data_IF_814821113784
#
_entry.id   IF_814821113784
#
_cell.length_a   1.000
_cell.length_b   1.000
_cell.length_c   1.000
_cell.angle_alpha   90.00
_cell.angle_beta   90.00
_cell.angle_gamma   90.00
#
_symmetry.space_group_name_H-M   'P 1'
#
loop_
_entity.id
_entity.type
_entity.pdbx_description
1 polymer ?
#
# COMPACT_ATOMS: atom_id res chain seq x y z
N UNK A 1 -52.53 -12.29 5.84
CA UNK A 1 -52.57 -11.38 5.55
C UNK A 1 -51.01 -11.06 5.94
N UNK A 2 -49.88 -11.44 5.39
CA UNK A 2 -49.51 -10.45 4.05
C UNK A 2 -49.54 -8.91 4.06
N UNK A 3 -48.58 -8.38 5.12
CA UNK A 3 -48.27 -6.86 4.60
C UNK A 3 -46.63 -7.12 4.27
N UNK A 4 -46.35 -6.61 2.53
CA UNK A 4 -44.97 -6.25 1.91
C UNK A 4 -45.04 -4.94 2.74
N UNK A 5 -43.79 -4.60 3.11
CA UNK A 5 -43.49 -2.87 2.86
C UNK A 5 -42.53 -3.26 1.41
N UNK A 6 -42.48 -2.79 0.62
CA UNK A 6 -41.87 -2.51 -1.06
C UNK A 6 -40.70 -1.51 -0.80
N UNK A 7 -39.74 -1.77 -1.15
CA UNK A 7 -38.28 -1.01 -1.58
C UNK A 7 -38.64 0.27 -2.57
N UNK A 8 -38.73 1.09 -2.05
CA UNK A 8 -38.74 2.46 -3.14
C UNK A 8 -37.34 2.21 -3.68
N UNK A 9 -36.92 2.03 -4.92
CA UNK A 9 -35.70 3.16 -5.57
C UNK A 9 -36.00 3.67 -6.67
N UNK A 10 -35.47 4.64 -5.86
CA UNK A 10 -35.55 6.30 -6.88
C UNK A 10 -34.15 5.85 -8.47
N UNK A 11 -34.74 6.34 -9.30
CA UNK A 11 -34.10 6.19 -10.30
C UNK A 11 -34.07 7.53 -10.94
N UNK A 12 -32.92 8.61 -10.86
CA UNK A 12 -32.31 9.62 -11.66
C UNK A 12 -31.41 9.59 -12.29
N UNK A 13 -30.91 10.15 -13.49
CA UNK A 13 -29.97 10.08 -14.23
C UNK A 13 -28.99 11.49 -14.56
N UNK A 14 -28.19 11.44 -14.64
CA UNK A 14 -27.36 12.67 -15.44
C UNK A 14 -26.38 13.24 -14.27
N UNK A 15 -25.11 13.21 -14.33
CA UNK A 15 -24.25 13.97 -16.02
C UNK A 15 -23.76 15.13 -15.60
N UNK A 16 -22.21 15.17 -14.85
CA UNK A 16 -21.78 16.16 -15.00
C UNK A 16 -19.89 16.16 -14.35
N UNK A 17 -19.01 15.66 -15.50
CA UNK A 17 -17.95 16.35 -15.27
C UNK A 17 -17.21 15.85 -14.72
N UNK A 18 -16.20 15.14 -14.68
CA UNK A 18 -14.67 14.33 -14.08
C UNK A 18 -13.63 15.94 -14.64
N UNK A 19 -13.19 16.53 -14.17
CA UNK A 19 -12.38 17.71 -13.99
C UNK A 19 -10.85 16.97 -14.39
N UNK A 20 -10.29 16.88 -15.45
CA UNK A 20 -9.37 16.25 -15.09
C UNK A 20 -8.33 16.90 -14.54
N UNK A 21 -7.33 15.98 -13.32
CA UNK A 21 -6.35 16.90 -12.96
C UNK A 21 -5.10 16.67 -13.49
N UNK A 22 -4.49 18.05 -14.09
CA UNK A 22 -3.11 18.10 -14.35
C UNK A 22 -1.91 18.30 -13.37
N UNK A 23 -2.08 17.25 -12.94
CA UNK A 23 -0.88 16.63 -12.53
C UNK A 23 0.33 15.71 -13.19
N UNK A 24 0.47 16.23 -14.02
CA UNK A 24 1.64 15.29 -14.88
C UNK A 24 1.92 16.58 -15.69
N UNK A 25 2.41 17.90 -15.35
CA UNK A 25 3.52 18.80 -15.51
C UNK A 25 5.00 18.72 -14.97
N UNK A 26 5.64 17.51 -15.71
CA UNK A 26 7.14 17.68 -14.99
C UNK A 26 7.61 19.05 -15.44
N UNK A 27 8.53 19.49 -14.22
CA UNK A 27 9.39 20.63 -14.48
C UNK A 27 10.65 20.07 -15.34
N UNK A 28 10.55 20.71 -16.32
CA UNK A 28 11.64 21.06 -16.87
C UNK A 28 13.01 21.51 -16.87
N UNK A 29 13.83 21.06 -15.87
CA UNK A 29 15.05 21.68 -15.35
C UNK A 29 16.38 22.08 -16.85
N UNK A 30 16.03 23.47 -17.16
CA UNK A 30 16.76 23.98 -18.43
C UNK A 30 18.68 24.10 -17.88
N UNK A 31 18.94 23.07 -18.25
CA UNK A 31 20.40 23.62 -18.38
C UNK A 31 21.07 24.71 -19.43
N UNK A 32 20.78 25.27 -19.31
CA UNK A 32 21.91 26.65 -19.80
C UNK A 32 23.01 26.17 -20.17
N UNK A 33 24.07 26.26 -20.94
CA UNK A 33 25.46 26.15 -21.10
C UNK A 33 25.96 27.24 -21.38
N UNK A 34 26.86 28.30 -21.28
CA UNK A 34 27.28 29.08 -21.77
C UNK A 34 28.18 29.32 -22.80
N UNK A 35 27.64 30.00 -23.60
CA UNK A 35 28.53 30.35 -25.00
C UNK A 35 29.85 30.04 -25.26
N UNK A 36 30.31 29.00 -26.55
CA UNK A 36 31.72 29.21 -26.98
C UNK A 36 31.82 29.94 -27.72
N UNK A 37 32.59 31.28 -27.59
CA UNK A 37 33.05 32.48 -29.01
C UNK A 37 34.53 31.77 -29.21
N UNK A 38 34.27 31.56 -30.50
CA UNK A 38 35.64 31.31 -31.29
C UNK A 38 35.91 32.36 -31.54
N UNK A 39 37.54 32.83 -31.65
CA UNK A 39 38.28 33.83 -32.04
C UNK A 39 39.42 33.07 -32.72
N UNK A 40 39.58 33.11 -34.05
CA UNK A 40 40.83 32.55 -35.07
C UNK A 40 41.94 33.63 -34.99
N UNK A 41 42.78 33.71 -34.37
CA UNK A 41 44.53 34.23 -34.74
C UNK A 41 45.70 33.28 -35.14
N UNK A 42 46.21 33.66 -36.13
CA UNK A 42 47.45 32.66 -36.99
C UNK A 42 48.62 33.41 -36.37
N UNK A 43 50.22 32.65 -36.00
CA UNK A 43 51.10 32.35 -36.92
C UNK A 43 52.69 32.27 -36.27
N UNK A 44 53.11 31.24 -36.42
CA UNK A 44 54.51 31.22 -36.87
C UNK A 44 54.90 30.67 -35.85
N UNK A 45 55.70 29.10 -35.88
CA UNK A 45 57.74 28.95 -35.18
C UNK A 45 57.71 29.34 -34.22
N UNK A 46 58.50 28.52 -33.66
CA UNK A 46 59.70 27.99 -33.41
C UNK A 46 60.57 26.61 -32.87
N UNK A 47 61.39 26.21 -32.88
CA UNK A 47 62.12 25.47 -31.90
C UNK A 47 62.56 25.63 -30.64
N UNK A 48 62.57 24.71 -29.69
CA UNK A 48 63.29 24.18 -28.61
C UNK A 48 63.43 23.18 -27.83
N UNK A 49 63.91 22.35 -27.37
CA UNK A 49 63.74 21.40 -26.40
C UNK A 49 64.62 22.15 -25.19
N UNK A 50 63.47 21.53 -24.32
CA UNK A 50 63.82 21.94 -22.52
C UNK A 50 63.05 20.70 -21.94
N UNK A 51 63.96 19.64 -21.52
CA UNK A 51 63.31 18.83 -20.04
C UNK A 51 62.91 19.57 -18.99
N UNK A 52 61.93 19.18 -18.87
CA UNK A 52 61.63 19.92 -17.23
C UNK A 52 60.45 18.50 -16.52
N UNK A 53 60.64 18.64 -15.26
CA UNK A 53 60.44 17.27 -14.47
C UNK A 53 58.74 16.67 -14.36
N UNK A 54 59.04 16.05 -14.23
CA UNK A 54 57.61 14.51 -14.19
C UNK A 54 57.16 14.84 -12.95
N UNK A 55 55.71 15.78 -13.18
CA UNK A 55 54.80 15.92 -11.98
C UNK A 55 54.79 14.97 -10.91
N UNK A 56 55.38 14.75 -9.72
CA UNK A 56 54.75 13.80 -9.13
C UNK A 56 53.30 14.27 -8.62
N UNK A 57 52.69 13.66 -8.69
CA UNK A 57 51.44 14.46 -8.56
C UNK A 57 50.41 13.36 -9.10
N UNK A 58 48.86 12.81 -8.82
CA UNK A 58 47.66 11.64 -8.86
C UNK A 58 48.13 12.60 -10.88
N UNK A 59 47.46 11.35 -11.16
CA UNK A 59 47.35 11.39 -12.82
C UNK A 59 46.13 12.36 -13.09
N UNK A 60 46.73 12.79 -14.38
CA UNK A 60 45.84 13.91 -14.88
C UNK A 60 44.89 13.70 -15.13
N UNK A 61 43.33 13.11 -14.50
CA UNK A 61 41.84 13.19 -14.76
C UNK A 61 41.33 12.35 -13.85
N UNK A 62 42.11 12.20 -12.69
CA UNK A 62 41.37 11.92 -11.16
C UNK A 62 40.81 13.02 -10.68
N UNK A 63 39.38 13.42 -11.45
CA UNK A 63 38.58 14.15 -10.59
C UNK A 63 37.78 13.29 -9.66
N UNK A 64 38.03 13.47 -8.29
CA UNK A 64 37.32 13.01 -7.21
C UNK A 64 35.68 12.43 -7.75
N UNK A 65 35.67 11.51 -7.66
CA UNK A 65 34.93 10.99 -7.46
C UNK A 65 33.71 11.66 -6.22
N UNK A 66 32.65 12.28 -6.22
CA UNK A 66 32.19 12.96 -5.06
C UNK A 66 31.72 11.88 -4.26
N UNK A 67 31.91 11.44 -3.15
CA UNK A 67 30.95 10.48 -2.41
C UNK A 67 29.82 10.32 -2.80
N UNK A 68 28.92 9.80 -3.27
CA UNK A 68 27.45 9.59 -3.44
C UNK A 68 27.13 9.53 -2.16
N UNK A 69 26.41 10.70 -1.55
CA UNK A 69 25.96 11.09 -0.57
C UNK A 69 25.24 9.35 -0.18
N UNK A 70 25.30 8.69 0.99
CA UNK A 70 24.62 7.84 1.50
C UNK A 70 23.66 8.71 1.84
N UNK A 71 22.39 8.91 1.46
CA UNK A 71 21.20 9.60 1.87
C UNK A 71 20.42 8.25 2.86
N UNK A 72 20.95 8.03 3.93
CA UNK A 72 19.69 7.29 4.90
C UNK A 72 18.36 7.96 4.63
N UNK A 73 17.81 7.08 4.02
CA UNK A 73 16.26 7.43 3.73
C UNK A 73 15.93 6.75 5.57
N UNK A 74 15.76 7.55 6.54
CA UNK A 74 14.97 7.34 7.74
C UNK A 74 13.60 7.23 7.34
N UNK A 75 13.56 5.78 6.77
CA UNK A 75 12.01 5.66 6.81
C UNK A 75 11.52 5.58 8.43
N UNK A 76 10.82 6.51 8.79
CA UNK A 76 9.82 6.59 10.15
C UNK A 76 8.93 5.59 9.68
N UNK A 77 8.86 5.11 11.13
CA UNK A 77 8.05 3.32 10.77
C UNK A 77 6.83 4.03 11.73
N UNK A 78 6.60 5.17 12.71
CA UNK A 78 5.53 5.65 13.17
C UNK A 78 4.39 5.98 12.17
N UNK A 79 5.06 6.73 10.62
CA UNK A 79 3.97 7.02 9.00
C UNK A 79 3.46 6.12 9.29
N UNK A 80 1.92 6.27 9.07
CA UNK A 80 1.42 5.43 8.03
C UNK A 80 1.35 4.99 6.77
N UNK A 81 1.47 4.02 6.23
CA UNK A 81 1.82 3.70 5.36
C UNK A 81 0.63 2.46 3.98
N UNK A 82 0.39 3.05 3.37
CA UNK A 82 -0.73 2.11 2.64
C UNK A 82 -0.66 1.18 1.79
N UNK A 83 -0.40 -0.16 1.74
CA UNK A 83 -0.08 -0.95 0.73
C UNK A 83 -1.77 -1.99 0.62
N UNK A 84 -1.41 -3.04 -0.60
CA UNK A 84 -2.07 -3.59 -0.83
C UNK A 84 -1.85 -5.21 -1.04
N UNK A 85 -2.25 -5.84 -0.36
CA UNK A 85 -2.25 -7.58 -0.09
C UNK A 85 -2.96 -8.28 -0.99
N UNK A 86 -2.27 -9.08 -1.59
CA UNK A 86 -2.71 -9.87 -2.40
C UNK A 86 -2.54 -11.50 -1.21
N UNK A 87 -3.86 -12.17 -1.91
CA UNK A 87 -4.13 -13.46 -0.89
C UNK A 87 -4.64 -14.44 -2.49
N UNK A 88 -3.58 -15.58 -1.89
CA UNK A 88 -4.00 -16.17 -3.22
C UNK A 88 -5.32 -17.28 -2.68
N UNK A 89 -5.86 -18.16 -3.83
CA UNK A 89 -6.71 -19.05 -3.09
C UNK A 89 -6.18 -20.17 -2.59
N UNK A 90 -7.11 -20.52 -1.47
CA UNK A 90 -6.54 -22.01 -0.67
C UNK A 90 -5.71 -21.69 0.68
N UNK A 91 -5.58 -20.46 0.46
CA UNK A 91 -4.89 -19.64 2.10
C UNK A 91 -6.17 -19.17 2.45
N UNK A 92 -5.67 -19.52 4.05
CA UNK A 92 -6.66 -18.53 5.21
C UNK A 92 -5.79 -16.91 5.77
N UNK A 93 -6.98 -16.13 5.14
CA UNK A 93 -6.78 -14.78 5.53
C UNK A 93 -6.36 -14.52 6.65
N UNK A 94 -7.28 -14.77 7.78
CA UNK A 94 -6.67 -14.44 8.86
C UNK A 94 -4.99 -15.10 9.35
N UNK A 95 -4.63 -16.32 9.22
CA UNK A 95 -3.45 -16.59 9.45
C UNK A 95 -2.35 -15.56 8.65
N UNK A 96 -2.22 -15.43 7.69
CA UNK A 96 -1.97 -15.00 6.40
C UNK A 96 -1.63 -13.49 7.15
N UNK A 97 -2.59 -12.71 7.47
CA UNK A 97 -2.76 -11.53 8.18
C UNK A 97 -1.58 -11.12 9.41
N UNK A 98 -2.31 -12.34 10.14
CA UNK A 98 -1.26 -12.22 11.11
C UNK A 98 0.42 -12.39 11.02
N UNK A 99 0.26 -13.39 9.92
CA UNK A 99 1.87 -13.22 9.85
C UNK A 99 2.95 -12.67 8.94
N UNK A 100 1.84 -11.73 8.10
CA UNK A 100 2.99 -10.60 7.73
C UNK A 100 2.92 -9.49 8.81
N UNK A 101 1.89 -9.16 9.57
CA UNK A 101 1.64 -7.98 10.69
C UNK A 101 3.21 -8.69 11.47
N UNK A 102 3.39 -9.63 12.41
CA UNK A 102 4.02 -10.15 12.53
C UNK A 102 5.10 -10.46 12.53
N UNK A 103 5.43 -10.65 10.96
CA UNK A 103 7.11 -10.28 10.01
C UNK A 103 7.82 -9.23 10.44
N UNK A 104 7.04 -8.30 9.88
CA UNK A 104 7.63 -6.56 9.73
C UNK A 104 7.11 -5.68 11.05
N UNK A 105 6.54 -6.60 12.16
CA UNK A 105 7.02 -5.92 13.19
C UNK A 105 5.70 -4.36 13.26
N UNK A 106 4.82 -4.57 12.33
CA UNK A 106 3.56 -3.87 12.09
C UNK A 106 2.26 -4.09 12.42
N UNK A 107 1.56 -3.52 12.79
CA UNK A 107 0.59 -3.34 13.06
C UNK A 107 -0.55 -2.97 11.69
N UNK A 108 -1.66 -3.56 11.10
CA UNK A 108 -2.08 -3.32 10.04
C UNK A 108 -3.53 -3.03 10.45
N UNK A 109 -4.46 -2.06 9.72
CA UNK A 109 -6.16 -1.80 9.62
C UNK A 109 -6.04 -2.12 8.37
N UNK A 110 -7.03 -3.05 7.94
CA UNK A 110 -7.96 -3.38 6.67
C UNK A 110 -8.47 -1.76 6.74
N UNK A 111 -8.77 -1.59 5.39
CA UNK A 111 -9.54 -0.35 4.95
C UNK A 111 -11.09 -0.86 3.84
N UNK A 112 -10.77 -1.80 3.51
CA UNK A 112 -11.31 -2.49 2.46
C UNK A 112 -10.61 -3.89 1.77
N UNK A 113 -11.61 -4.67 0.94
CA UNK A 113 -10.78 -5.75 0.73
C UNK A 113 -12.06 -6.34 -0.30
N UNK A 114 -11.61 -7.14 -1.27
CA UNK A 114 -12.36 -7.96 -2.46
C UNK A 114 -11.82 -9.19 -2.97
N UNK A 115 -12.73 -10.24 -3.22
CA UNK A 115 -12.65 -11.29 -3.47
C UNK A 115 -13.56 -12.56 -3.06
N UNK A 116 -13.43 -13.68 -3.26
CA UNK A 116 -14.03 -14.76 -3.21
C UNK A 116 -13.63 -15.39 -1.64
N UNK A 117 -14.31 -16.05 -1.02
CA UNK A 117 -13.76 -16.84 -0.06
C UNK A 117 -15.43 -17.88 0.43
N UNK A 118 -14.56 -18.64 0.93
CA UNK A 118 -15.14 -20.33 0.83
C UNK A 118 -15.76 -21.05 2.29
N UNK A 119 -16.57 -21.26 2.38
CA UNK A 119 -16.89 -21.90 4.04
C UNK A 119 -16.89 -21.02 5.43
N UNK A 120 -17.83 -20.08 5.74
CA UNK A 120 -17.22 -19.13 6.55
C UNK A 120 -17.84 -19.44 7.52
N UNK A 121 -17.29 -18.96 9.17
CA UNK A 121 -17.91 -18.33 9.88
C UNK A 121 -18.31 -17.56 10.41
N UNK A 122 -19.41 -16.87 11.05
CA UNK A 122 -19.72 -15.65 10.88
C UNK A 122 -20.11 -15.69 12.67
N UNK A 123 -19.61 -14.87 13.85
CA UNK A 123 -20.37 -14.46 15.26
C UNK A 123 -21.18 -12.93 14.54
N UNK A 124 -22.76 -13.19 14.85
CA UNK A 124 -23.80 -12.40 15.08
C UNK A 124 -23.41 -11.62 16.18
N UNK A 125 -23.86 -10.19 16.04
CA UNK A 125 -24.02 -9.40 17.23
C UNK A 125 -24.58 -10.26 19.09
N UNK A 126 -25.38 -11.11 18.31
CA UNK A 126 -26.38 -11.95 20.17
C UNK A 126 -25.31 -12.86 20.42
N UNK A 127 -24.04 -13.12 19.89
CA UNK A 127 -22.86 -13.75 20.30
C UNK A 127 -22.82 -15.80 19.68
N UNK A 128 -24.18 -15.85 19.00
CA UNK A 128 -24.69 -16.60 18.23
C UNK A 128 -23.36 -16.68 16.86
N UNK A 129 -22.71 -18.14 16.33
CA UNK A 129 -21.88 -18.65 15.64
C UNK A 129 -22.76 -19.35 14.88
N UNK A 130 -22.93 -18.76 13.47
CA UNK A 130 -23.72 -19.41 12.13
C UNK A 130 -22.11 -19.66 10.72
N UNK A 131 -22.66 -21.14 10.57
CA UNK A 131 -21.74 -21.69 9.66
C UNK A 131 -22.12 -21.58 8.29
N UNK A 132 -21.60 -20.51 7.53
CA UNK A 132 -22.51 -20.57 6.04
C UNK A 132 -21.44 -21.20 4.99
N UNK A 133 -22.14 -22.48 4.29
CA UNK A 133 -21.19 -23.19 2.91
C UNK A 133 -21.39 -22.69 1.92
N UNK A 134 -20.42 -22.92 1.04
CA UNK A 134 -20.64 -22.05 -0.41
C UNK A 134 -19.73 -21.07 -0.46
N UNK A 135 -19.29 -20.62 -1.59
CA UNK A 135 -18.72 -19.52 -2.18
C UNK A 135 -19.55 -18.14 -1.43
N UNK A 136 -18.60 -17.18 -1.58
CA UNK A 136 -19.46 -15.79 -1.22
C UNK A 136 -18.26 -14.55 -1.49
N UNK A 137 -19.05 -13.86 -2.37
CA UNK A 137 -17.73 -12.27 -2.97
C UNK A 137 -17.91 -11.51 -1.33
N UNK A 138 -16.78 -11.16 -1.37
CA UNK A 138 -16.24 -10.06 -0.23
C UNK A 138 -16.87 -8.70 -0.41
N UNK A 139 -17.91 -8.37 -0.34
CA UNK A 139 -18.44 -6.85 -0.25
C UNK A 139 -17.65 -5.83 0.28
N UNK A 140 -17.49 -6.08 1.91
CA UNK A 140 -16.64 -5.33 2.83
C UNK A 140 -15.85 -5.99 3.83
N UNK A 141 -14.77 -5.65 3.67
CA UNK A 141 -13.93 -6.15 5.22
C UNK A 141 -13.09 -5.10 5.68
N UNK A 142 -13.32 -5.09 7.34
CA UNK A 142 -12.51 -4.29 8.21
C UNK A 142 -12.01 -4.88 9.05
N UNK A 143 -10.91 -4.15 9.94
CA UNK A 143 -10.51 -4.85 11.23
C UNK A 143 -8.89 -4.45 10.92
N UNK A 144 -8.29 -4.52 12.66
CA UNK A 144 -7.19 -4.34 12.93
C UNK A 144 -6.70 -5.52 13.47
N UNK A 145 -5.34 -6.09 13.19
CA UNK A 145 -4.33 -6.81 13.48
C UNK A 145 -3.06 -6.71 13.58
N UNK A 146 -2.80 -7.18 15.29
CA UNK A 146 -1.98 -6.58 16.04
C UNK A 146 -0.72 -7.33 15.67
N UNK A 147 0.79 -7.00 16.04
CA UNK A 147 1.28 -7.84 16.02
C UNK A 147 1.40 -9.13 16.95
N UNK A 148 1.42 -8.75 18.29
CA UNK A 148 1.14 -9.74 19.55
C UNK A 148 0.41 -10.20 19.46
N UNK A 149 -1.07 -9.99 19.23
CA UNK A 149 -2.05 -10.94 19.08
C UNK A 149 -2.02 -11.87 18.56
N UNK A 150 -2.72 -13.27 19.44
CA UNK A 150 -2.64 -14.45 19.08
C UNK A 150 -3.26 -14.71 18.09
N UNK A 151 -4.83 -14.56 17.90
CA UNK A 151 -5.60 -14.37 17.04
C UNK A 151 -5.97 -13.12 16.04
N UNK A 152 -6.10 -13.38 14.72
CA UNK A 152 -6.31 -12.96 13.96
C UNK A 152 -7.27 -11.66 14.30
N UNK A 153 -7.06 -10.19 14.71
CA UNK A 153 -7.82 -9.09 15.72
C UNK A 153 -9.62 -9.37 15.15
N UNK A 154 -10.71 -8.52 15.68
CA UNK A 154 -12.12 -9.22 15.49
C UNK A 154 -12.20 -8.09 13.99
N UNK A 155 -12.17 -9.07 12.95
CA UNK A 155 -12.27 -8.55 11.50
C UNK A 155 -13.77 -8.82 11.35
N UNK A 156 -14.18 -8.13 10.65
CA UNK A 156 -15.75 -7.93 10.19
C UNK A 156 -15.87 -7.67 8.75
N UNK A 157 -16.84 -8.64 8.48
CA UNK A 157 -17.13 -8.55 7.01
C UNK A 157 -18.51 -8.93 6.30
N UNK A 158 -19.15 -8.37 5.32
CA UNK A 158 -20.04 -7.91 4.51
C UNK A 158 -20.02 -8.85 3.36
N UNK A 159 -20.91 -9.55 2.96
CA UNK A 159 -20.73 -10.94 1.65
C UNK A 159 -21.93 -11.07 0.91
N UNK A 160 -21.17 -11.39 0.01
CA UNK A 160 -22.81 -11.61 -0.96
C UNK A 160 -23.15 -13.39 -1.78
N UNK A 161 -23.81 -13.77 -1.46
CA UNK A 161 -23.76 -15.28 -2.04
C UNK A 161 -24.14 -15.32 -3.48
N UNK A 162 -24.10 -16.11 -4.31
CA UNK A 162 -25.09 -16.20 -5.83
C UNK A 162 -26.13 -15.64 -5.90
N UNK A 163 -27.08 -15.76 -5.00
CA UNK A 163 -28.39 -15.15 -5.00
C UNK A 163 -28.50 -13.51 -4.42
N UNK A 164 -27.38 -12.69 -4.41
CA UNK A 164 -27.41 -11.61 -4.27
C UNK A 164 -27.48 -11.02 -2.59
N UNK A 165 -27.48 -12.03 -1.74
CA UNK A 165 -28.50 -12.12 -0.28
C UNK A 165 -26.69 -11.72 0.55
N UNK A 166 -27.62 -10.27 0.93
CA UNK A 166 -26.21 -10.32 2.19
C UNK A 166 -25.88 -10.43 2.97
N UNK A 167 -24.85 -11.09 4.04
CA UNK A 167 -24.28 -11.72 5.38
C UNK A 167 -23.45 -11.51 5.40
N UNK A 168 -23.42 -10.58 6.96
CA UNK A 168 -21.60 -9.83 7.97
C UNK A 168 -22.31 -10.61 9.36
N UNK A 169 -20.88 -10.06 9.90
CA UNK A 169 -20.57 -10.47 10.95
C UNK A 169 -18.96 -10.20 11.36
N UNK A 170 -19.02 -10.59 12.48
CA UNK A 170 -17.43 -10.49 12.76
C UNK A 170 -17.00 -12.19 12.01
N UNK A 171 -15.84 -12.32 11.72
CA UNK A 171 -15.20 -13.11 11.56
C UNK A 171 -14.48 -14.21 12.57
N UNK A 172 -15.09 -15.51 12.52
CA UNK A 172 -14.29 -16.71 13.31
C UNK A 172 -13.50 -17.55 12.36
N UNK A 173 -11.82 -17.70 12.31
CA UNK A 173 -11.31 -18.58 12.18
C UNK A 173 -11.65 -19.59 11.90
N UNK A 174 -10.94 -20.48 10.36
CA UNK A 174 -10.27 -19.73 9.78
C UNK A 174 -11.20 -19.07 8.50
N UNK A 175 -10.71 -17.87 7.75
CA UNK A 175 -11.55 -17.23 6.56
C UNK A 175 -10.78 -17.64 4.70
N UNK A 176 -11.12 -18.89 4.77
CA UNK A 176 -10.57 -19.61 3.44
C UNK A 176 -10.42 -18.48 2.05
N UNK A 177 -9.76 -17.96 1.56
CA UNK A 177 -9.87 -17.57 0.07
C UNK A 177 -10.38 -18.96 -0.46
N UNK A 178 -11.38 -18.71 -1.70
CA UNK A 178 -11.61 -19.44 -2.68
C UNK A 178 -11.16 -19.12 -3.80
N UNK A 179 -10.42 -17.73 -4.39
CA UNK A 179 -9.93 -17.15 -5.57
C UNK A 179 -9.01 -16.01 -4.67
N UNK A 180 -8.32 -15.41 -5.54
CA UNK A 180 -7.73 -14.02 -5.68
C UNK A 180 -8.10 -13.22 -4.59
N UNK A 181 -8.12 -13.08 -3.30
CA UNK A 181 -8.44 -11.63 -2.42
C UNK A 181 -7.31 -10.72 -2.22
N UNK A 182 -7.16 -9.43 -2.95
CA UNK A 182 -7.12 -8.24 -2.24
C UNK A 182 -7.58 -6.91 -1.21
N UNK A 183 -6.44 -7.28 -0.37
CA UNK A 183 -6.71 -6.40 0.61
C UNK A 183 -6.16 -4.87 0.57
N UNK A 184 -6.97 -3.75 1.08
CA UNK A 184 -6.28 -2.34 0.55
C UNK A 184 -6.09 -2.30 2.37
N UNK A 185 -4.53 -1.86 2.80
CA UNK A 185 -4.19 -1.93 4.44
C UNK A 185 -3.51 -0.64 4.91
N UNK A 186 -3.42 -0.14 5.82
CA UNK A 186 -2.88 0.48 6.34
C UNK A 186 -1.70 -0.09 7.40
N UNK A 187 -0.73 0.47 7.12
CA UNK A 187 0.50 -0.09 8.54
C UNK A 187 0.54 0.90 9.35
N UNK A 188 1.25 0.51 10.46
CA UNK A 188 1.57 1.86 11.34
C UNK A 188 2.56 0.61 12.28
N UNK A 189 3.48 1.59 13.46
CA UNK A 189 4.45 0.76 14.11
C UNK A 189 3.51 1.39 15.70
N UNK A 190 4.28 0.86 16.91
CA UNK A 190 4.29 0.95 17.96
C UNK A 190 2.80 1.19 18.54
N UNK A 191 1.50 0.42 18.28
CA UNK A 191 0.26 0.20 18.51
C UNK A 191 0.50 -0.08 20.15
N UNK A 192 -0.31 0.98 20.75
CA UNK A 192 -0.71 0.88 22.18
C UNK A 192 -2.41 0.23 21.90
N UNK A 193 -2.93 -0.88 22.52
CA UNK A 193 -4.32 -0.93 23.33
C UNK A 193 -4.71 -0.24 24.55
N UNK A 194 -5.26 0.87 24.56
CA UNK A 194 -6.01 1.22 25.41
C UNK A 194 -7.22 1.49 26.11
N UNK A 195 -7.70 0.75 27.05
CA UNK A 195 -9.20 0.29 27.67
C UNK A 195 -9.84 1.62 28.32
N UNK A 196 -10.71 2.41 27.59
CA UNK A 196 -11.12 3.46 27.96
C UNK A 196 -12.31 2.95 29.24
N UNK A 197 -12.43 3.73 30.70
CA UNK A 197 -12.75 3.33 31.74
C UNK A 197 -14.33 3.63 31.29
N UNK A 198 -15.11 2.52 31.35
CA UNK A 198 -16.63 2.12 31.36
C UNK A 198 -17.20 3.43 32.47
N UNK A 199 -17.54 4.42 31.54
CA UNK A 199 -18.83 5.57 32.30
C UNK A 199 -20.12 4.72 32.77
N UNK A 200 -20.35 4.76 33.85
CA UNK A 200 -21.64 4.01 34.28
C UNK A 200 -22.88 4.91 34.35
#
# INVERSE_FOLDING_TARGET
MSLKEEMIFDHDVEGSQLQELDLFKSPQLQLETPGTEITMNNNDQTSSSVVNPRPRGRPLGSKNKLKIPIVETHVNRNVLSSHVLEITHGVDLSTSLMHYARHHGQSICILNGNGLVENIKLRQPTGKIFNYMGRFKILLISGTILPSEENAGDLTILLSDTNEQEIGGSVVPPLMASGTVKLTVASFANTTFEKLPSVE
#
